data_IF_567332964333
#
_entry.id   IF_567332964333
#
_cell.length_a   1.000
_cell.length_b   1.000
_cell.length_c   1.000
_cell.angle_alpha   90.00
_cell.angle_beta   90.00
_cell.angle_gamma   90.00
#
_symmetry.space_group_name_H-M   'P 1'
#
loop_
_entity.id
_entity.type
_entity.pdbx_description
1 polymer ?
#
# COMPACT_ATOMS: atom_id res chain seq x y z
N UNK A 1 1.56 -12.43 1.45
CA UNK A 1 1.42 -11.98 0.21
C UNK A 1 1.82 -12.50 -0.91
N UNK A 2 0.91 -13.33 -1.63
CA UNK A 2 1.72 -13.63 -3.36
C UNK A 2 0.87 -13.43 -4.15
N UNK A 3 1.57 -12.92 -4.96
CA UNK A 3 1.37 -11.85 -6.55
C UNK A 3 2.19 -12.91 -7.57
N UNK A 4 1.29 -13.02 -8.41
CA UNK A 4 1.44 -13.89 -9.74
C UNK A 4 2.49 -12.61 -10.81
N UNK A 5 3.52 -13.21 -11.23
CA UNK A 5 4.70 -12.57 -12.11
C UNK A 5 3.80 -11.88 -13.30
N UNK A 6 3.72 -11.21 -14.18
CA UNK A 6 3.72 -10.60 -15.68
C UNK A 6 4.83 -11.62 -16.46
N UNK A 7 5.50 -12.60 -16.15
CA UNK A 7 6.26 -13.60 -17.47
C UNK A 7 6.53 -14.66 -16.15
N UNK A 8 6.86 -15.36 -17.35
CA UNK A 8 7.10 -16.96 -16.30
C UNK A 8 8.57 -17.20 -16.70
N UNK A 9 9.14 -18.01 -15.65
CA UNK A 9 10.33 -18.50 -16.02
C UNK A 9 11.20 -17.47 -15.69
N UNK A 10 11.11 -16.49 -14.68
CA UNK A 10 12.35 -15.77 -14.18
C UNK A 10 12.80 -15.78 -13.31
N UNK A 11 14.20 -15.88 -13.21
CA UNK A 11 15.61 -16.83 -12.08
C UNK A 11 14.70 -16.11 -11.03
N UNK A 12 15.06 -16.78 -9.99
CA UNK A 12 14.69 -16.95 -8.76
C UNK A 12 15.46 -16.01 -7.47
N UNK A 13 14.80 -15.08 -6.99
CA UNK A 13 15.95 -13.87 -6.33
C UNK A 13 15.06 -14.13 -5.23
N UNK A 14 16.12 -13.72 -4.18
CA UNK A 14 15.74 -13.31 -2.61
C UNK A 14 16.25 -11.34 -2.91
N UNK A 15 15.02 -10.76 -1.79
CA UNK A 15 15.27 -9.31 -2.00
C UNK A 15 14.71 -8.91 -0.35
N UNK A 16 15.29 -8.46 0.61
CA UNK A 16 15.08 -7.51 1.86
C UNK A 16 15.16 -6.49 2.30
N UNK A 17 14.40 -5.36 1.99
CA UNK A 17 14.55 -3.83 2.99
C UNK A 17 14.02 -3.96 3.70
N UNK A 18 15.05 -2.96 5.29
CA UNK A 18 14.30 -2.66 6.04
C UNK A 18 13.67 -0.93 5.79
N UNK A 19 12.71 -0.26 6.34
CA UNK A 19 12.12 0.56 6.05
C UNK A 19 12.01 1.49 7.63
N UNK A 20 12.52 2.07 7.75
CA UNK A 20 12.79 3.07 9.34
C UNK A 20 10.84 3.44 9.19
N UNK A 21 10.39 3.55 10.85
CA UNK A 21 9.22 3.96 11.18
C UNK A 21 9.42 5.40 10.43
N UNK A 22 10.46 6.51 10.54
CA UNK A 22 10.15 7.72 9.24
C UNK A 22 10.28 8.03 8.24
N UNK A 23 10.29 6.80 7.43
CA UNK A 23 9.91 6.46 6.18
C UNK A 23 8.32 6.36 6.02
N UNK A 24 7.74 5.84 6.88
CA UNK A 24 6.03 5.04 7.08
C UNK A 24 5.28 5.94 7.64
N UNK A 25 5.82 6.81 8.43
CA UNK A 25 5.13 7.35 9.45
C UNK A 25 4.07 8.66 8.97
N UNK A 26 2.81 8.66 8.61
CA UNK A 26 2.11 9.98 8.25
C UNK A 26 2.22 9.95 6.55
N UNK A 27 2.68 8.76 5.96
CA UNK A 27 3.06 9.18 4.84
C UNK A 27 2.96 7.65 4.35
N UNK A 28 2.55 7.63 2.57
CA UNK A 28 3.13 6.40 1.76
C UNK A 28 4.13 5.80 1.74
N UNK A 29 4.64 4.81 1.87
CA UNK A 29 6.51 4.49 2.21
C UNK A 29 5.99 3.50 0.37
N UNK A 30 6.40 3.57 -0.24
CA UNK A 30 6.67 2.36 -1.65
C UNK A 30 7.74 1.59 -0.81
N UNK A 31 7.29 0.02 -0.45
CA UNK A 31 7.98 -0.94 -0.11
C UNK A 31 8.08 -2.42 -1.41
N UNK A 32 7.37 -1.92 -2.46
CA UNK A 32 7.36 -3.13 -3.02
C UNK A 32 6.78 -2.28 -4.67
N UNK A 33 7.85 -2.86 -5.85
CA UNK A 33 7.78 -2.41 -7.02
C UNK A 33 8.47 -3.06 -8.39
N UNK A 34 7.84 -2.76 -9.45
CA UNK A 34 8.66 -3.39 -10.80
C UNK A 34 9.95 -3.02 -10.73
N UNK A 35 10.90 -3.40 -11.20
CA UNK A 35 12.53 -2.76 -10.61
C UNK A 35 12.55 -2.06 -9.81
N UNK A 36 12.28 -2.00 -8.76
CA UNK A 36 12.77 -1.51 -7.72
C UNK A 36 13.26 0.33 -7.18
N UNK A 37 12.10 0.85 -7.63
CA UNK A 37 12.48 2.14 -7.62
C UNK A 37 12.12 2.36 -6.63
N UNK A 38 12.75 3.85 -5.42
CA UNK A 38 12.92 4.58 -4.80
C UNK A 38 13.40 4.08 -3.77
N UNK A 39 13.72 2.64 -4.05
CA UNK A 39 14.60 1.74 -2.90
C UNK A 39 13.63 0.64 -2.78
N UNK A 40 12.88 0.53 -3.28
CA UNK A 40 11.10 -0.61 -2.96
C UNK A 40 12.44 -1.93 -3.28
N UNK A 41 11.80 -2.80 -2.82
CA UNK A 41 11.62 -4.65 -3.03
C UNK A 41 11.51 -4.47 -4.60
N UNK A 42 12.33 -5.77 -5.04
CA UNK A 42 11.82 -5.56 -6.84
C UNK A 42 10.79 -6.66 -6.69
N UNK A 43 9.65 -6.79 -7.80
CA UNK A 43 8.77 -7.11 -7.73
C UNK A 43 8.62 -7.49 -9.32
N UNK A 44 8.14 -8.43 -10.20
CA UNK A 44 8.07 -8.88 -11.29
C UNK A 44 6.43 -8.79 -11.47
N UNK A 45 5.96 -7.78 -11.65
CA UNK A 45 4.33 -7.12 -11.89
C UNK A 45 4.21 -5.58 -11.82
N UNK A 46 3.42 -5.27 -12.40
CA UNK A 46 2.92 -4.18 -12.34
C UNK A 46 2.29 -3.91 -11.43
N UNK A 47 2.49 -3.41 -10.16
CA UNK A 47 1.90 -3.47 -8.67
C UNK A 47 3.04 -2.53 -8.12
N UNK A 48 2.21 -2.09 -7.07
CA UNK A 48 2.74 -0.82 -6.60
C UNK A 48 2.19 -1.04 -5.05
N UNK A 49 3.14 -1.63 -3.50
CA UNK A 49 2.77 -1.93 -2.92
C UNK A 49 3.80 -0.61 -1.93
N UNK A 50 2.54 0.39 -0.98
CA UNK A 50 2.62 1.16 -0.41
C UNK A 50 2.47 0.90 0.98
N UNK A 51 3.38 1.12 2.04
CA UNK A 51 2.94 0.79 3.84
C UNK A 51 3.03 2.45 4.53
N UNK A 52 1.90 2.52 4.97
CA UNK A 52 2.25 3.62 6.05
C UNK A 52 1.59 3.40 6.95
N UNK A 53 2.16 4.28 8.39
CA UNK A 53 2.05 3.89 9.85
C UNK A 53 0.78 5.71 9.91
N UNK A 54 -0.38 5.28 10.56
CA UNK A 54 -0.60 6.38 10.85
C UNK A 54 -0.67 6.44 12.19
N UNK A 55 -0.78 7.96 13.05
CA UNK A 55 -1.21 8.40 13.90
C UNK A 55 -2.62 9.32 14.25
N UNK A 56 -2.86 9.84 15.38
CA UNK A 56 -4.28 10.79 15.61
C UNK A 56 -3.35 12.03 14.92
N UNK A 57 -4.33 12.46 13.86
CA UNK A 57 -4.57 13.77 13.53
C UNK A 57 -3.55 13.44 12.06
N UNK A 58 -3.03 12.43 11.37
CA UNK A 58 -2.28 12.18 10.50
C UNK A 58 -3.29 11.45 9.13
N UNK A 59 -3.30 12.61 8.00
CA UNK A 59 -3.81 12.37 6.85
C UNK A 59 -2.73 11.85 5.69
N UNK A 60 -3.50 11.31 5.00
CA UNK A 60 -2.61 10.18 3.89
C UNK A 60 -3.67 10.59 2.52
N UNK A 61 -3.61 11.07 1.13
CA UNK A 61 -4.03 11.02 0.05
C UNK A 61 -3.29 10.43 -1.10
N UNK A 62 -4.29 9.07 -1.65
CA UNK A 62 -3.41 8.69 -2.70
C UNK A 62 -4.64 8.82 -4.17
N UNK A 63 -3.80 9.74 -5.35
CA UNK A 63 -4.47 9.90 -6.43
C UNK A 63 -4.29 8.13 -7.08
N UNK A 64 -5.60 7.85 -7.11
CA UNK A 64 -5.65 6.37 -8.26
C UNK A 64 -5.36 6.59 -9.51
N UNK A 65 -4.02 6.43 -10.32
CA UNK A 65 -4.19 6.00 -12.01
C UNK A 65 -5.65 5.58 -12.78
N UNK A 66 -5.64 6.52 -13.68
CA UNK A 66 -6.72 5.66 -14.58
C UNK A 66 -6.67 3.97 -15.20
N UNK A 67 -7.38 3.12 -14.99
CA UNK A 67 -7.20 1.88 -15.27
C UNK A 67 -6.38 1.00 -14.57
N UNK A 68 -6.60 1.70 -13.43
CA UNK A 68 -6.03 0.91 -12.07
C UNK A 68 -6.90 0.56 -10.88
N UNK A 69 -6.96 -0.46 -10.54
CA UNK A 69 -7.68 -1.18 -9.32
C UNK A 69 -6.86 -0.90 -7.95
N UNK A 70 -7.36 -0.41 -7.22
CA UNK A 70 -7.01 -0.43 -5.55
C UNK A 70 -7.15 -1.34 -4.17
N UNK A 71 -6.71 -2.12 -3.78
CA UNK A 71 -6.49 -3.00 -2.61
C UNK A 71 -6.11 -2.11 -1.42
N UNK A 72 -6.68 -1.87 -0.17
CA UNK A 72 -6.57 -1.30 0.97
C UNK A 72 -6.44 -2.55 1.66
N UNK A 73 -5.56 -2.92 2.33
CA UNK A 73 -5.43 -3.69 3.62
C UNK A 73 -5.01 -3.21 5.16
N UNK A 74 -5.67 -3.14 6.25
CA UNK A 74 -5.82 -2.67 7.62
C UNK A 74 -4.61 -3.71 8.53
N UNK A 75 -3.87 -3.50 8.53
CA UNK A 75 -2.92 -4.56 9.01
C UNK A 75 -3.06 -4.17 10.78
N UNK A 76 -2.97 -2.78 11.45
CA UNK A 76 -3.19 -2.56 12.43
C UNK A 76 -4.18 -1.41 12.48
N UNK A 77 -5.09 -1.53 14.09
CA UNK A 77 -5.76 -0.69 14.59
C UNK A 77 -6.91 -0.05 13.69
N UNK A 78 -7.54 0.71 13.46
CA UNK A 78 -8.75 1.59 12.86
C UNK A 78 -7.88 2.89 11.73
N UNK A 79 -9.09 3.00 10.68
CA UNK A 79 -8.27 3.85 9.85
C UNK A 79 -9.86 3.89 8.96
N UNK A 80 -9.72 5.07 8.68
CA UNK A 80 -11.36 5.80 7.72
C UNK A 80 -10.80 6.19 6.85
N UNK A 81 -11.43 5.41 5.81
CA UNK A 81 -11.39 5.71 3.93
C UNK A 81 -12.07 6.67 3.96
N UNK A 82 -12.32 7.11 3.39
CA UNK A 82 -13.82 8.29 2.38
C UNK A 82 -14.93 8.08 3.23
N UNK A 83 -14.18 8.24 4.12
CA UNK A 83 -15.34 8.25 5.84
C UNK A 83 -16.12 6.71 6.08
N UNK A 84 -15.57 5.80 5.39
CA UNK A 84 -16.44 4.33 5.86
C UNK A 84 -14.87 4.12 6.75
N UNK A 85 -15.18 3.81 8.08
CA UNK A 85 -14.32 2.95 9.28
C UNK A 85 -14.00 1.37 8.83
N UNK A 86 -12.43 1.34 8.97
CA UNK A 86 -12.32 -0.10 8.67
C UNK A 86 -11.51 -0.65 10.14
N UNK A 87 -11.06 -1.75 10.16
CA UNK A 87 -10.51 -1.97 11.70
C UNK A 87 -9.51 -3.38 11.55
N UNK A 88 -8.45 -3.62 11.95
CA UNK A 88 -7.66 -4.49 11.98
C UNK A 88 -8.31 -5.86 11.17
N UNK A 89 -7.33 -6.47 9.96
CA UNK A 89 -8.05 -7.41 9.38
C UNK A 89 -8.83 -7.04 8.08
N UNK A 90 -9.60 -5.65 7.98
CA UNK A 90 -9.99 -5.39 6.86
C UNK A 90 -9.69 -5.18 5.95
N UNK A 91 -10.09 -5.32 4.45
CA UNK A 91 -9.85 -5.14 3.07
C UNK A 91 -11.11 -4.47 2.21
N UNK A 92 -10.49 -3.65 1.54
CA UNK A 92 -11.30 -2.80 0.81
C UNK A 92 -10.61 -2.99 -0.94
N UNK A 93 -11.40 -3.41 -1.42
CA UNK A 93 -11.34 -3.17 -3.47
C UNK A 93 -11.96 -1.47 -3.75
N UNK A 94 -10.99 -1.37 -4.49
CA UNK A 94 -11.13 -0.38 -5.28
C UNK A 94 -11.14 -0.32 -6.78
N UNK A 95 -12.28 0.13 -7.64
CA UNK A 95 -12.52 -0.64 -9.11
C UNK A 95 -12.49 0.99 -9.93
N UNK A 96 -12.74 1.92 -9.17
CA UNK A 96 -12.91 2.97 -9.83
C UNK A 96 -11.71 4.21 -9.66
N UNK A 97 -11.54 5.02 -10.61
CA UNK A 97 -10.58 5.95 -10.60
C UNK A 97 -10.66 7.20 -9.20
N UNK A 98 -10.34 7.42 -8.27
CA UNK A 98 -11.04 7.90 -6.90
C UNK A 98 -9.47 8.41 -6.44
N UNK A 99 -10.06 9.77 -5.25
CA UNK A 99 -8.84 9.93 -4.57
C UNK A 99 -9.66 9.16 -3.47
N UNK A 100 -8.11 8.38 -2.46
CA UNK A 100 -8.07 8.16 -2.04
C UNK A 100 -7.72 8.48 -0.52
N UNK A 101 -8.66 9.21 0.52
CA UNK A 101 -7.87 9.87 1.50
C UNK A 101 -8.27 8.19 2.56
N UNK A 102 -7.17 8.57 3.87
CA UNK A 102 -6.79 7.87 4.90
C UNK A 102 -6.24 8.91 6.01
N UNK A 103 -6.99 8.22 7.03
CA UNK A 103 -6.64 9.20 8.18
C UNK A 103 -7.19 8.42 9.05
N UNK A 104 -6.78 8.49 10.77
CA UNK A 104 -6.79 7.98 11.71
C UNK A 104 -7.19 9.01 13.43
N UNK A 105 -8.28 8.34 14.67
CA UNK A 105 -8.58 9.11 15.22
C UNK A 105 -7.46 8.54 16.38
N UNK A 106 -6.74 7.36 16.23
CA UNK A 106 -5.76 6.53 17.10
C UNK A 106 -4.57 6.58 16.51
N UNK A 107 -4.31 5.11 15.82
CA UNK A 107 -3.56 4.54 15.18
C UNK A 107 -3.76 3.35 14.02
N UNK A 108 -3.11 3.59 13.03
CA UNK A 108 -3.44 2.65 12.11
C UNK A 108 -2.47 2.15 11.36
N UNK A 109 -2.14 0.85 11.08
CA UNK A 109 -1.11 0.29 9.85
C UNK A 109 -1.41 0.00 8.70
N UNK A 110 -1.64 0.34 7.65
CA UNK A 110 -1.86 -0.09 6.39
C UNK A 110 -1.10 -0.46 4.97
N UNK A 111 -1.70 -1.27 4.53
CA UNK A 111 -1.14 -1.61 2.81
C UNK A 111 -1.52 -1.37 1.90
N UNK A 112 -1.16 -0.28 1.02
CA UNK A 112 -1.96 0.04 -0.25
C UNK A 112 -1.45 -0.41 -1.26
N UNK A 113 -2.27 -1.30 -2.00
CA UNK A 113 -1.93 -1.70 -3.43
C UNK A 113 -2.29 -1.17 -4.41
N UNK A 114 -1.37 -0.55 -5.47
CA UNK A 114 -2.14 0.09 -6.67
C UNK A 114 -1.91 -1.18 -7.77
N UNK A 115 -2.83 -1.58 -8.58
CA UNK A 115 -3.26 -2.91 -9.25
C UNK A 115 -3.34 -2.12 -11.11
N UNK A 116 -2.32 -3.35 -11.64
CA UNK A 116 -2.57 -2.83 -12.97
C UNK A 116 -3.65 -3.61 -13.38
#
# INVERSE_FOLDING_TARGET
IWMLPDRQNITPRYDQRNFPLSEKQGKLRLVASNGGRDRSVIIHQDIDLYVSVLSAGDTIAFEMRPHRFAWIQVARGTVMLNGQSLQEGDGVQINRPELLELWTETQGEILLFDLA
#
